data_IF_830672892246
#
_entry.id   IF_830672892246
#
_cell.length_a   1.000
_cell.length_b   1.000
_cell.length_c   1.000
_cell.angle_alpha   90.00
_cell.angle_beta   90.00
_cell.angle_gamma   90.00
#
_symmetry.space_group_name_H-M   'P 1'
#
loop_
_entity.id
_entity.type
_entity.pdbx_description
1 polymer ?
#
# COMPACT_ATOMS: atom_id res chain seq x y z
N UNK A 1 -40.59 55.64 -22.32
CA UNK A 1 -39.00 55.38 -23.16
C UNK A 1 -38.19 54.36 -21.94
N UNK A 2 -38.22 52.80 -22.26
CA UNK A 2 -37.72 52.23 -21.18
C UNK A 2 -36.39 52.52 -21.36
N UNK A 3 -35.13 52.25 -20.48
CA UNK A 3 -34.10 52.45 -20.40
C UNK A 3 -33.70 51.08 -19.26
N UNK A 4 -33.17 50.19 -19.28
CA UNK A 4 -32.98 49.20 -18.12
C UNK A 4 -31.63 49.73 -17.51
N UNK A 5 -31.13 49.62 -15.60
CA UNK A 5 -30.38 49.24 -15.30
C UNK A 5 -29.06 48.07 -15.78
N UNK A 6 -28.17 48.97 -15.08
CA UNK A 6 -27.29 47.60 -15.36
C UNK A 6 -26.28 48.24 -13.65
N UNK A 7 -26.75 47.48 -12.41
CA UNK A 7 -26.11 47.50 -11.13
C UNK A 7 -24.91 45.85 -11.39
N UNK A 8 -24.15 46.53 -10.58
CA UNK A 8 -22.99 45.51 -9.73
C UNK A 8 -21.93 44.81 -11.07
N UNK A 9 -20.92 45.52 -10.72
CA UNK A 9 -19.19 44.69 -10.94
C UNK A 9 -19.58 43.47 -9.98
N UNK A 10 -19.74 42.33 -10.99
CA UNK A 10 -19.23 41.29 -10.46
C UNK A 10 -18.03 41.15 -10.28
N UNK A 11 -17.78 41.09 -8.23
CA UNK A 11 -15.97 40.74 -8.25
C UNK A 11 -16.22 39.19 -8.68
N UNK A 12 -15.02 38.95 -9.43
CA UNK A 12 -15.39 37.62 -9.94
C UNK A 12 -13.81 37.05 -8.54
N UNK A 13 -14.33 36.65 -8.28
CA UNK A 13 -13.45 35.57 -6.63
C UNK A 13 -13.17 34.96 -7.94
N UNK A 14 -11.38 34.64 -8.16
CA UNK A 14 -10.32 33.91 -8.79
C UNK A 14 -10.99 32.48 -7.30
N UNK A 15 -11.83 31.57 -8.08
CA UNK A 15 -11.69 30.36 -7.21
C UNK A 15 -10.44 29.44 -7.75
N UNK A 16 -9.79 29.83 -6.14
CA UNK A 16 -8.48 29.26 -6.20
C UNK A 16 -8.87 27.97 -6.02
N UNK A 17 -8.52 27.45 -6.95
CA UNK A 17 -8.81 25.27 -7.02
C UNK A 17 -7.44 24.87 -6.05
N UNK A 18 -8.01 24.55 -4.78
CA UNK A 18 -7.44 24.26 -3.78
C UNK A 18 -7.05 22.96 -4.16
N UNK A 19 -5.28 22.70 -4.72
CA UNK A 19 -5.05 21.57 -4.83
C UNK A 19 -4.44 21.21 -3.61
N UNK A 20 -4.77 19.52 -3.89
CA UNK A 20 -3.68 19.06 -2.32
C UNK A 20 -2.63 19.69 -2.77
N UNK A 21 -1.87 20.03 -1.81
CA UNK A 21 -0.43 19.97 -1.73
C UNK A 21 0.28 18.86 -1.37
N UNK A 22 0.64 17.95 -1.84
CA UNK A 22 1.53 16.81 -2.18
C UNK A 22 2.83 17.10 -1.59
N UNK A 23 3.01 16.86 0.39
CA UNK A 23 4.20 17.60 1.26
C UNK A 23 4.45 16.03 1.65
N UNK A 24 5.56 16.23 1.33
CA UNK A 24 6.47 14.89 1.46
C UNK A 24 8.26 15.50 1.76
N UNK A 25 8.87 15.05 3.07
CA UNK A 25 10.23 15.24 3.46
C UNK A 25 11.20 15.35 2.42
N UNK A 26 10.69 14.17 1.36
CA UNK A 26 11.85 14.48 0.34
C UNK A 26 10.95 14.68 -1.01
N UNK A 27 11.55 15.26 -2.09
CA UNK A 27 10.51 15.62 -3.56
C UNK A 27 10.40 14.38 -4.15
N UNK A 28 11.21 13.48 -4.32
CA UNK A 28 10.55 12.31 -5.00
C UNK A 28 9.69 11.56 -4.41
N UNK A 29 9.06 11.85 -3.21
CA UNK A 29 7.93 11.17 -2.24
C UNK A 29 6.74 12.10 -3.16
N UNK A 30 6.94 13.35 -2.81
CA UNK A 30 5.80 14.57 -3.34
C UNK A 30 5.68 14.19 -4.84
N UNK A 31 6.47 14.10 -5.21
CA UNK A 31 6.25 13.77 -6.99
C UNK A 31 5.64 12.42 -7.44
N UNK A 32 5.48 11.34 -6.79
CA UNK A 32 4.98 10.24 -6.87
C UNK A 32 3.69 10.66 -6.45
N UNK A 33 3.19 11.10 -5.41
CA UNK A 33 1.58 11.09 -5.03
C UNK A 33 1.10 12.36 -6.07
N UNK A 34 1.85 13.54 -6.32
CA UNK A 34 0.77 13.70 -7.40
C UNK A 34 1.11 12.69 -8.60
N UNK A 35 2.10 12.30 -9.09
CA UNK A 35 1.98 11.18 -10.20
C UNK A 35 0.43 9.66 -9.71
N UNK A 36 0.31 9.98 -9.18
CA UNK A 36 -0.69 8.86 -8.38
C UNK A 36 -1.94 9.78 -8.80
N UNK A 37 -1.93 10.75 -7.79
CA UNK A 37 -3.30 11.39 -8.16
C UNK A 37 -3.43 11.80 -9.43
N UNK A 38 -2.34 12.20 -10.80
CA UNK A 38 -3.21 12.44 -12.05
C UNK A 38 -3.08 11.29 -13.04
N UNK A 39 -2.51 10.46 -12.47
CA UNK A 39 -2.55 8.91 -13.27
C UNK A 39 -4.06 8.74 -13.12
N UNK A 40 -4.65 8.65 -11.94
CA UNK A 40 -5.81 8.27 -11.57
C UNK A 40 -6.85 8.95 -12.15
N UNK A 41 -6.86 10.42 -11.68
CA UNK A 41 -7.70 11.23 -12.45
C UNK A 41 -7.69 10.85 -13.68
N UNK A 42 -6.86 10.63 -14.56
CA UNK A 42 -7.14 10.63 -16.10
C UNK A 42 -7.68 9.07 -16.42
N UNK A 43 -7.07 8.66 -15.97
CA UNK A 43 -7.76 6.73 -15.89
C UNK A 43 -9.57 6.80 -15.88
N UNK A 44 -9.64 7.83 -14.17
CA UNK A 44 -11.60 8.05 -14.15
C UNK A 44 -11.97 8.38 -15.87
N UNK A 45 -11.39 8.90 -16.73
CA UNK A 45 -12.17 9.51 -18.34
C UNK A 45 -11.78 8.23 -18.92
N UNK A 46 -11.24 7.04 -19.02
CA UNK A 46 -10.54 5.99 -20.10
C UNK A 46 -12.20 5.05 -19.42
N UNK A 47 -12.69 4.77 -20.15
CA UNK A 47 -13.45 3.51 -20.47
C UNK A 47 -12.73 2.00 -20.11
N UNK A 48 -13.37 1.34 -19.36
CA UNK A 48 -12.53 0.14 -19.32
C UNK A 48 -12.85 -0.73 -19.84
N UNK A 49 -12.07 -1.75 -20.65
CA UNK A 49 -11.84 -2.45 -21.69
C UNK A 49 -12.36 -3.78 -21.25
N UNK A 50 -13.32 -4.31 -22.26
CA UNK A 50 -13.73 -5.46 -21.34
C UNK A 50 -12.72 -6.77 -21.50
N UNK A 51 -11.38 -6.68 -22.04
CA UNK A 51 -10.60 -7.63 -22.44
C UNK A 51 -9.37 -6.55 -22.71
N UNK A 52 -8.15 -7.23 -22.05
CA UNK A 52 -6.83 -6.11 -22.17
C UNK A 52 -6.12 -7.06 -23.79
N UNK A 53 -5.82 -6.14 -24.65
CA UNK A 53 -5.10 -6.14 -25.90
C UNK A 53 -3.52 -6.35 -25.68
N UNK A 54 -2.59 -7.32 -26.41
CA UNK A 54 -1.20 -7.58 -25.93
C UNK A 54 -0.26 -5.89 -26.20
N UNK A 55 -1.15 -4.63 -26.84
CA UNK A 55 -0.87 -3.29 -26.44
C UNK A 55 -1.29 -2.94 -25.15
N UNK A 56 -2.03 -3.29 -24.13
CA UNK A 56 -2.20 -2.57 -22.89
C UNK A 56 -0.75 -3.49 -22.22
N UNK A 57 -0.23 -3.92 -22.49
CA UNK A 57 0.94 -4.72 -21.61
C UNK A 57 2.27 -3.73 -22.27
N UNK A 58 2.25 -3.04 -23.13
CA UNK A 58 3.30 -2.34 -23.61
C UNK A 58 3.13 -0.46 -23.29
N UNK A 59 2.03 -0.25 -23.07
CA UNK A 59 1.48 0.71 -23.16
C UNK A 59 1.98 1.72 -21.81
N UNK A 60 1.83 2.96 -21.94
CA UNK A 60 2.27 3.95 -20.94
C UNK A 60 1.82 5.37 -21.26
N UNK A 61 2.09 6.00 -19.99
CA UNK A 61 1.25 7.66 -19.68
C UNK A 61 2.79 8.44 -19.35
N UNK A 62 3.25 9.49 -19.84
CA UNK A 62 4.19 10.10 -19.73
C UNK A 62 3.35 11.72 -19.72
N UNK A 63 4.11 12.41 -18.38
CA UNK A 63 3.95 13.35 -18.03
C UNK A 63 5.67 13.96 -17.59
N UNK A 64 5.41 15.37 -18.26
CA UNK A 64 6.46 16.43 -17.78
C UNK A 64 5.73 17.38 -17.52
N UNK A 65 6.50 17.85 -16.10
CA UNK A 65 5.45 19.13 -15.60
C UNK A 65 6.91 20.26 -15.27
N UNK A 66 7.22 21.00 -16.34
CA UNK A 66 7.91 22.55 -15.95
C UNK A 66 7.57 23.73 -15.11
N UNK A 67 7.68 23.47 -13.99
CA UNK A 67 6.82 24.74 -12.96
C UNK A 67 8.08 26.23 -13.18
N UNK A 68 7.87 26.90 -13.78
CA UNK A 68 8.55 28.49 -13.79
C UNK A 68 8.16 28.86 -12.38
N UNK A 69 8.69 29.24 -11.60
CA UNK A 69 8.62 30.01 -10.32
C UNK A 69 6.78 29.88 -9.64
N UNK A 70 6.41 28.72 -9.67
CA UNK A 70 5.19 28.24 -8.95
C UNK A 70 5.71 26.99 -7.97
N UNK A 71 5.02 27.85 -6.76
CA UNK A 71 5.20 26.19 -5.51
C UNK A 71 6.52 25.31 -6.06
N UNK A 72 8.25 26.22 -5.78
CA UNK A 72 9.23 25.40 -5.85
C UNK A 72 9.12 25.29 -3.87
N UNK A 73 8.65 25.58 -3.29
CA UNK A 73 8.34 24.97 -1.41
C UNK A 73 8.15 23.25 -1.65
N UNK A 74 7.34 23.14 -2.65
CA UNK A 74 6.59 21.68 -2.09
C UNK A 74 6.86 20.37 -3.55
N UNK A 75 6.84 21.29 -4.48
CA UNK A 75 7.42 20.53 -5.88
C UNK A 75 8.59 20.66 -6.30
N UNK A 76 9.66 19.95 -6.95
CA UNK A 76 10.62 20.51 -8.16
C UNK A 76 10.31 21.20 -8.55
N UNK A 77 10.79 21.99 -9.38
CA UNK A 77 10.69 22.86 -10.82
C UNK A 77 10.54 22.17 -12.07
N UNK A 78 11.26 20.63 -11.77
CA UNK A 78 11.14 20.26 -13.38
C UNK A 78 11.04 18.84 -13.11
N UNK A 79 9.79 17.67 -13.28
CA UNK A 79 10.24 17.03 -13.23
C UNK A 79 8.74 16.09 -14.01
N UNK A 80 9.36 14.29 -14.22
CA UNK A 80 8.64 13.95 -15.07
C UNK A 80 7.73 12.47 -14.85
N UNK A 81 6.98 12.17 -14.83
CA UNK A 81 6.17 10.74 -14.20
C UNK A 81 5.56 10.15 -15.34
N UNK A 82 5.82 8.73 -15.13
CA UNK A 82 5.27 7.80 -16.07
C UNK A 82 5.05 6.74 -15.74
N UNK A 83 4.21 6.23 -16.09
CA UNK A 83 2.67 5.16 -15.25
C UNK A 83 2.68 3.81 -16.60
N UNK A 84 3.56 2.64 -16.26
CA UNK A 84 3.10 1.33 -17.36
C UNK A 84 2.13 0.81 -17.31
N UNK A 85 1.94 0.67 -18.32
CA UNK A 85 0.64 -0.51 -18.41
C UNK A 85 -0.33 -0.04 -17.64
N UNK A 86 -1.35 1.31 -17.39
CA UNK A 86 -2.11 1.94 -16.72
C UNK A 86 -3.63 1.02 -16.77
N UNK A 87 -3.48 0.42 -18.41
CA UNK A 87 -5.39 -0.53 -18.40
C UNK A 87 -5.19 -1.60 -17.45
N UNK A 88 -3.67 -2.44 -17.72
CA UNK A 88 -3.51 -4.12 -17.34
C UNK A 88 -3.46 -3.66 -15.52
N UNK A 89 -2.67 -2.70 -14.59
CA UNK A 89 -2.60 -2.25 -13.29
C UNK A 89 -4.15 -2.02 -13.11
N UNK A 90 -4.71 -1.07 -13.46
CA UNK A 90 -5.98 -1.23 -13.02
C UNK A 90 -6.86 -2.27 -13.54
N UNK A 91 -6.78 -3.34 -14.07
CA UNK A 91 -7.86 -4.42 -13.94
C UNK A 91 -7.52 -5.34 -12.75
N UNK A 92 -6.12 -5.41 -12.90
CA UNK A 92 -5.47 -6.02 -11.20
C UNK A 92 -6.08 -5.47 -10.10
N UNK A 93 -6.32 -3.95 -9.78
CA UNK A 93 -6.70 -3.24 -9.00
C UNK A 93 -8.49 -3.90 -8.87
N UNK A 94 -9.39 -4.12 -10.22
CA UNK A 94 -10.38 -4.52 -10.13
C UNK A 94 -10.65 -6.39 -9.52
N UNK A 95 -9.67 -6.68 -10.25
CA UNK A 95 -9.79 -8.14 -9.84
C UNK A 95 -10.18 -8.28 -8.25
N UNK A 96 -9.09 -7.55 -7.44
CA UNK A 96 -8.80 -7.32 -6.34
C UNK A 96 -9.47 -6.05 -5.28
N UNK A 97 -10.33 -5.78 -5.97
CA UNK A 97 -11.63 -5.11 -5.39
C UNK A 97 -10.90 -3.83 -4.96
N UNK A 98 -10.07 -3.32 -5.41
CA UNK A 98 -9.86 -2.28 -4.90
C UNK A 98 -10.46 -1.11 -5.73
N UNK A 99 -10.87 0.18 -5.29
CA UNK A 99 -11.31 0.87 -5.85
C UNK A 99 -10.49 2.08 -6.42
N UNK A 100 -10.73 2.68 -7.13
CA UNK A 100 -9.24 3.55 -7.82
C UNK A 100 -9.04 4.98 -6.74
N UNK A 101 -10.08 5.07 -6.44
CA UNK A 101 -10.30 6.15 -5.28
C UNK A 101 -9.60 5.94 -3.87
N UNK A 102 -10.32 5.02 -3.45
CA UNK A 102 -9.41 4.52 -2.10
C UNK A 102 -7.93 4.23 -2.40
N UNK A 103 -7.68 3.62 -3.41
CA UNK A 103 -6.21 3.55 -4.49
C UNK A 103 -5.35 4.82 -3.86
N UNK A 104 -5.99 5.64 -4.78
CA UNK A 104 -5.38 7.26 -4.68
C UNK A 104 -5.36 7.51 -3.77
N UNK A 105 -6.01 7.79 -2.27
CA UNK A 105 -6.27 8.42 -0.81
C UNK A 105 -5.45 8.14 -0.77
N UNK A 106 -5.06 6.20 -0.13
CA UNK A 106 -3.80 6.11 0.11
C UNK A 106 -2.60 6.42 -0.04
N UNK A 107 -2.13 6.44 -1.56
CA UNK A 107 -0.99 7.13 -2.09
C UNK A 107 -0.46 8.07 -1.71
N UNK A 108 -1.38 9.25 -1.31
CA UNK A 108 -1.63 10.68 -1.66
C UNK A 108 -1.35 11.45 -0.39
N UNK A 109 -1.10 10.66 0.48
CA UNK A 109 -0.60 10.89 1.65
C UNK A 109 1.05 10.51 1.77
N UNK A 110 1.37 11.02 2.52
CA UNK A 110 2.82 11.11 2.74
C UNK A 110 3.63 9.42 3.25
N UNK A 111 3.99 8.79 2.30
CA UNK A 111 4.21 7.08 2.74
C UNK A 111 5.21 7.44 3.71
N UNK A 112 5.10 6.08 4.94
CA UNK A 112 5.92 5.75 6.06
C UNK A 112 7.15 4.69 5.60
N UNK A 113 8.29 5.50 5.87
CA UNK A 113 9.57 4.79 5.47
C UNK A 113 9.77 3.20 6.36
N UNK A 114 9.68 1.79 5.61
CA UNK A 114 9.86 0.54 6.19
C UNK A 114 11.70 0.66 6.76
N UNK A 115 11.66 1.14 7.89
CA UNK A 115 13.16 1.10 8.62
C UNK A 115 13.42 -0.87 7.83
N UNK A 116 13.97 -1.39 6.63
CA UNK A 116 14.53 -2.52 6.76
C UNK A 116 15.77 -2.57 6.41
N UNK A 117 16.63 -2.16 7.95
CA UNK A 117 18.22 -2.33 7.57
C UNK A 117 18.28 -4.30 6.93
N UNK A 118 18.61 -4.63 6.25
CA UNK A 118 19.16 -5.77 5.76
C UNK A 118 19.72 -5.61 4.56
N UNK A 119 21.22 -5.77 4.15
CA UNK A 119 21.81 -5.91 3.32
C UNK A 119 21.46 -5.68 1.60
N UNK A 120 20.23 -5.23 1.20
CA UNK A 120 19.77 -5.09 0.14
C UNK A 120 19.42 -3.34 -0.34
N UNK A 121 19.92 -2.57 -1.34
CA UNK A 121 19.73 -1.43 -1.49
C UNK A 121 18.35 -0.99 -2.00
N UNK A 122 16.99 -1.83 -1.13
CA UNK A 122 16.39 -1.47 -1.49
C UNK A 122 15.32 -0.64 -0.18
N UNK A 123 14.84 0.30 -0.95
CA UNK A 123 14.45 1.42 -0.67
C UNK A 123 12.38 1.12 -0.59
N UNK A 124 12.36 0.82 1.16
CA UNK A 124 10.76 0.42 0.74
C UNK A 124 9.60 1.09 1.98
N UNK A 125 8.46 1.97 1.30
CA UNK A 125 7.91 2.95 2.51
C UNK A 125 6.51 1.81 2.05
N UNK A 126 5.60 2.03 3.47
CA UNK A 126 4.15 1.90 3.18
C UNK A 126 3.28 3.04 3.34
N UNK A 127 2.00 3.09 2.52
CA UNK A 127 1.13 3.31 2.40
C UNK A 127 0.87 4.10 4.13
N UNK A 128 -0.14 5.36 4.32
CA UNK A 128 -0.18 5.93 5.68
C UNK A 128 -1.05 4.71 6.11
N UNK A 129 -1.98 4.44 5.78
CA UNK A 129 -2.58 2.92 6.15
C UNK A 129 -2.70 1.53 5.98
N UNK A 130 -0.89 1.53 5.72
CA UNK A 130 -0.29 0.55 5.53
C UNK A 130 -1.29 -0.99 4.47
N UNK A 131 -1.59 -0.22 3.93
CA UNK A 131 -2.21 -1.42 2.90
C UNK A 131 -1.66 -2.03 1.57
N UNK A 132 -0.84 -0.89 1.45
CA UNK A 132 0.19 -0.58 0.02
C UNK A 132 1.93 -0.76 0.21
N UNK A 133 2.43 -1.63 -0.16
CA UNK A 133 4.10 -1.34 0.14
C UNK A 133 4.75 -0.80 -1.30
N UNK A 134 5.16 -0.04 -0.92
CA UNK A 134 5.66 0.92 -2.27
C UNK A 134 7.37 0.33 -2.30
N UNK A 135 8.05 -0.51 -3.36
CA UNK A 135 9.24 -0.59 -3.60
C UNK A 135 9.75 0.08 -4.37
N UNK A 136 11.02 0.84 -4.26
CA UNK A 136 12.09 1.06 -4.95
C UNK A 136 12.60 0.42 -6.00
N UNK A 137 12.67 -0.20 -7.30
CA UNK A 137 13.43 -1.37 -7.61
C UNK A 137 14.30 -0.56 -8.60
N UNK A 138 15.41 -1.26 -9.30
CA UNK A 138 15.96 -1.13 -10.39
C UNK A 138 15.51 -1.20 -11.95
N UNK A 139 15.94 -0.63 -12.90
CA UNK A 139 15.63 -0.90 -14.34
C UNK A 139 15.44 -1.94 -14.68
N UNK A 140 16.30 -3.08 -14.20
CA UNK A 140 16.64 -3.99 -15.03
C UNK A 140 15.36 -4.98 -14.53
N UNK A 141 14.91 -4.33 -13.32
CA UNK A 141 13.48 -5.59 -12.27
C UNK A 141 12.55 -4.82 -13.23
N UNK A 142 12.18 -3.56 -13.99
CA UNK A 142 11.25 -2.95 -14.16
C UNK A 142 11.24 -3.95 -15.80
N UNK A 143 12.13 -4.34 -16.28
CA UNK A 143 11.77 -5.04 -17.43
C UNK A 143 11.81 -6.17 -17.34
N UNK A 144 12.29 -6.79 -16.28
CA UNK A 144 11.85 -8.38 -16.12
C UNK A 144 10.03 -8.56 -15.46
N UNK A 145 9.65 -7.26 -14.99
CA UNK A 145 8.16 -7.08 -14.69
C UNK A 145 7.49 -6.60 -16.08
N UNK A 146 7.90 -6.40 -16.92
CA UNK A 146 7.32 -6.28 -18.21
C UNK A 146 7.16 -7.92 -18.72
N UNK A 147 8.14 -8.95 -18.95
CA UNK A 147 8.42 -9.43 -19.57
C UNK A 147 7.34 -10.50 -18.70
N UNK A 148 7.14 -10.73 -17.21
CA UNK A 148 6.47 -11.59 -16.55
C UNK A 148 4.65 -11.27 -16.62
N UNK A 149 4.68 -9.77 -17.01
CA UNK A 149 2.80 -9.24 -17.23
C UNK A 149 2.31 -10.16 -17.74
N UNK A 150 2.24 -10.38 -18.84
CA UNK A 150 1.08 -11.05 -19.73
C UNK A 150 0.84 -12.45 -19.42
N UNK A 151 1.54 -13.23 -18.38
CA UNK A 151 1.61 -14.89 -18.27
C UNK A 151 1.08 -14.05 -16.39
N UNK A 152 1.40 -13.07 -15.88
CA UNK A 152 1.05 -12.94 -14.60
C UNK A 152 -0.46 -12.70 -14.32
N UNK A 153 -0.69 -11.82 -15.94
CA UNK A 153 -2.23 -11.29 -15.99
C UNK A 153 -3.21 -13.21 -16.33
N UNK A 154 -2.54 -13.63 -17.23
CA UNK A 154 -2.81 -15.55 -17.64
C UNK A 154 -3.43 -16.24 -16.18
N UNK A 155 -2.40 -15.63 -15.62
CA UNK A 155 -2.13 -16.48 -14.15
C UNK A 155 -3.27 -16.25 -12.86
N UNK A 156 -3.15 -14.62 -13.20
CA UNK A 156 -4.69 -13.89 -11.86
C UNK A 156 -6.22 -14.50 -12.41
N UNK A 157 -5.97 -14.60 -13.84
CA UNK A 157 -7.25 -14.95 -14.22
C UNK A 157 -7.96 -16.42 -14.16
N UNK A 158 -6.83 -17.28 -14.23
CA UNK A 158 -6.81 -18.36 -14.27
C UNK A 158 -7.49 -18.84 -12.75
N UNK A 159 -6.81 -18.57 -12.04
CA UNK A 159 -6.61 -18.70 -10.45
C UNK A 159 -7.68 -17.73 -9.90
N UNK A 160 -8.31 -16.78 -10.13
CA UNK A 160 -9.48 -16.31 -9.69
C UNK A 160 -8.87 -15.02 -8.47
N UNK A 161 -7.49 -15.05 -9.07
CA UNK A 161 -7.22 -13.83 -8.14
C UNK A 161 -6.62 -14.49 -6.51
N UNK A 162 -6.77 -16.21 -6.84
CA UNK A 162 -6.36 -16.91 -5.27
C UNK A 162 -5.09 -16.89 -5.18
N UNK A 163 -3.75 -16.25 -5.30
CA UNK A 163 -2.67 -16.61 -5.04
C UNK A 163 -1.85 -16.16 -3.77
N UNK A 164 -0.70 -16.63 -3.28
CA UNK A 164 0.17 -16.33 -2.82
C UNK A 164 1.23 -15.00 -3.26
N UNK A 165 1.46 -14.73 -4.65
CA UNK A 165 2.17 -14.07 -5.42
C UNK A 165 1.55 -12.89 -4.96
N UNK A 166 3.00 -11.71 -5.21
CA UNK A 166 2.74 -10.30 -4.86
C UNK A 166 1.36 -9.61 -5.78
N UNK A 167 0.69 -9.34 -5.42
CA UNK A 167 -0.41 -8.53 -5.83
C UNK A 167 0.02 -7.07 -6.48
N UNK A 168 0.52 -6.82 -7.60
CA UNK A 168 0.87 -5.64 -8.64
C UNK A 168 -0.21 -4.60 -8.60
N UNK A 169 -0.25 -3.25 -8.44
CA UNK A 169 -1.35 -2.64 -8.05
C UNK A 169 -0.97 -1.34 -9.36
N UNK A 170 0.81 -0.93 -9.19
CA UNK A 170 0.43 0.14 -10.23
C UNK A 170 2.14 0.11 -10.53
N UNK A 171 3.08 0.49 -11.75
CA UNK A 171 4.36 0.66 -11.65
C UNK A 171 4.69 2.25 -12.16
N UNK A 172 5.57 2.77 -11.25
CA UNK A 172 6.01 4.17 -11.89
C UNK A 172 7.56 4.37 -12.42
N UNK A 173 7.52 5.25 -13.04
CA UNK A 173 8.70 6.14 -13.20
C UNK A 173 8.68 7.52 -13.06
N UNK A 174 9.56 7.75 -12.14
CA UNK A 174 9.48 9.06 -11.53
C UNK A 174 11.04 9.70 -12.09
N UNK A 175 10.99 10.92 -12.81
CA UNK A 175 12.37 11.82 -13.29
C UNK A 175 12.40 12.74 -12.30
N UNK A 176 13.53 12.88 -11.29
CA UNK A 176 13.23 14.22 -10.38
C UNK A 176 15.39 14.52 -10.61
N UNK A 177 15.29 15.90 -11.03
CA UNK A 177 16.48 16.37 -11.23
C UNK A 177 17.65 15.22 -12.28
N UNK A 178 17.22 14.87 -13.66
CA UNK A 178 17.38 14.14 -14.05
C UNK A 178 18.35 13.06 -13.84
N UNK A 179 17.15 12.27 -12.58
CA UNK A 179 17.88 10.78 -11.90
C UNK A 179 16.27 10.42 -11.97
N UNK A 180 16.62 8.87 -12.56
CA UNK A 180 15.35 7.88 -12.66
C UNK A 180 14.87 7.13 -11.67
N UNK A 181 13.90 6.97 -10.58
CA UNK A 181 13.36 5.55 -9.88
C UNK A 181 12.70 5.45 -10.24
N UNK A 182 12.60 4.01 -10.00
CA UNK A 182 11.07 3.30 -10.40
C UNK A 182 10.52 2.58 -9.42
N UNK A 183 9.23 2.91 -9.20
CA UNK A 183 8.45 2.24 -7.80
C UNK A 183 7.25 1.58 -8.32
N UNK A 184 7.42 0.13 -7.79
CA UNK A 184 6.44 -0.58 -8.05
C UNK A 184 5.65 -0.74 -6.45
N UNK A 185 4.26 -0.31 -6.91
CA UNK A 185 3.25 -0.58 -5.91
C UNK A 185 2.81 -2.51 -5.57
N UNK A 186 2.84 -2.81 -4.28
CA UNK A 186 1.91 -3.57 -4.45
C UNK A 186 1.57 -4.03 -2.98
N UNK A 187 0.55 -4.85 -2.53
CA UNK A 187 -0.22 -5.34 -1.73
C UNK A 187 1.28 -5.57 -0.30
N UNK A 188 0.27 -5.23 0.54
CA UNK A 188 1.47 -5.01 2.15
C UNK A 188 0.53 -6.55 2.34
N UNK A 189 1.27 -7.34 2.29
CA UNK A 189 1.24 -8.67 2.95
C UNK A 189 0.78 -8.78 4.12
N UNK A 190 1.44 -7.92 5.28
CA UNK A 190 1.26 -7.47 6.83
C UNK A 190 0.41 -6.37 7.10
N UNK A 191 -0.21 -6.25 5.96
CA UNK A 191 -1.62 -5.12 6.34
C UNK A 191 -2.66 -6.01 7.04
N UNK A 192 -2.48 -5.88 8.69
CA UNK A 192 -3.46 -6.70 9.38
C UNK A 192 -4.13 -5.75 10.58
N UNK A 193 -5.32 -5.59 10.80
CA UNK A 193 -5.55 -4.65 12.39
C UNK A 193 -4.73 -5.25 13.66
N UNK A 194 -4.62 -6.59 13.23
CA UNK A 194 -3.50 -7.18 14.25
C UNK A 194 -2.40 -6.58 14.33
N UNK A 195 -1.13 -6.85 15.64
CA UNK A 195 0.09 -6.14 15.68
C UNK A 195 1.06 -7.80 14.90
N UNK A 196 1.46 -7.46 14.03
CA UNK A 196 2.65 -8.72 13.68
C UNK A 196 3.53 -8.29 14.95
N UNK A 197 3.66 -9.64 15.96
CA UNK A 197 5.02 -9.78 16.69
C UNK A 197 5.93 -10.91 16.25
N UNK A 198 5.51 -11.88 15.46
CA UNK A 198 6.93 -12.07 14.62
C UNK A 198 6.49 -12.20 13.15
N UNK A 199 8.17 -11.89 12.59
CA UNK A 199 7.92 -11.60 11.34
C UNK A 199 8.90 -13.04 10.64
N UNK A 200 8.80 -13.70 9.74
CA UNK A 200 9.85 -14.97 8.99
C UNK A 200 10.24 -14.66 7.86
N UNK A 201 10.94 -14.33 7.10
CA UNK A 201 11.64 -14.67 5.39
C UNK A 201 12.40 -15.87 5.82
N UNK A 202 11.34 -17.22 4.70
CA UNK A 202 11.90 -18.57 4.60
C UNK A 202 11.84 -18.86 3.14
N UNK A 203 13.13 -19.29 3.02
CA UNK A 203 13.54 -19.84 1.21
C UNK A 203 13.54 -21.46 1.46
N UNK A 204 13.69 -21.95 2.66
CA UNK A 204 13.76 -23.50 2.75
C UNK A 204 15.17 -23.81 2.47
N UNK A 205 16.39 -22.93 2.48
CA UNK A 205 17.86 -23.20 2.57
C UNK A 205 18.16 -22.80 4.24
N UNK A 206 19.58 -23.10 4.36
CA UNK A 206 20.39 -23.14 5.82
C UNK A 206 20.99 -22.39 5.74
N UNK A 207 22.20 -21.99 4.75
CA UNK A 207 23.28 -21.08 4.63
C UNK A 207 22.98 -19.75 4.63
N UNK A 208 23.60 -18.75 5.71
CA UNK A 208 23.04 -17.43 5.92
C UNK A 208 22.02 -17.14 5.91
N UNK A 209 20.85 -17.88 6.59
CA UNK A 209 19.93 -17.67 6.96
C UNK A 209 19.41 -18.07 8.58
N UNK A 210 20.14 -16.89 9.18
CA UNK A 210 19.96 -16.29 10.37
C UNK A 210 20.11 -15.00 10.18
N UNK A 211 19.37 -14.29 10.87
CA UNK A 211 18.77 -13.00 11.31
C UNK A 211 20.20 -12.41 11.94
N UNK A 212 20.58 -10.87 11.64
CA UNK A 212 21.91 -10.64 12.36
C UNK A 212 21.48 -9.59 13.51
N UNK A 213 22.23 -9.61 14.21
CA UNK A 213 22.16 -8.96 15.78
C UNK A 213 21.72 -7.94 15.76
N UNK A 214 21.98 -6.88 15.10
CA UNK A 214 21.19 -5.60 14.79
C UNK A 214 19.98 -6.06 14.35
N UNK A 215 19.56 -6.42 13.39
CA UNK A 215 17.75 -6.71 12.96
C UNK A 215 17.29 -7.57 14.32
N UNK A 216 17.66 -8.38 15.13
CA UNK A 216 17.02 -8.85 16.68
C UNK A 216 16.86 -7.65 17.55
N UNK A 217 17.17 -6.40 17.10
CA UNK A 217 17.35 -5.58 18.37
C UNK A 217 16.13 -4.74 17.72
N UNK A 218 15.74 -4.95 16.65
CA UNK A 218 14.16 -4.05 16.00
C UNK A 218 13.17 -4.64 17.08
N UNK A 219 12.09 -3.96 17.40
CA UNK A 219 10.62 -4.27 18.09
C UNK A 219 9.93 -5.52 16.81
N UNK A 220 10.11 -5.49 15.97
CA UNK A 220 9.51 -6.65 15.34
C UNK A 220 10.91 -7.13 14.03
N UNK A 221 11.51 -8.31 15.10
CA UNK A 221 12.68 -8.20 14.01
C UNK A 221 11.75 -9.09 12.89
N UNK A 222 13.06 -9.33 11.62
CA UNK A 222 12.75 -10.13 10.72
C UNK A 222 13.35 -11.46 10.79
N UNK A 223 13.27 -12.45 11.34
CA UNK A 223 13.72 -13.36 11.64
C UNK A 223 14.15 -14.46 10.35
N UNK A 224 14.66 -15.85 10.01
CA UNK A 224 15.18 -16.14 8.55
C UNK A 224 14.77 -17.77 9.59
N UNK A 225 15.48 -18.76 8.30
CA UNK A 225 14.74 -19.72 8.49
C UNK A 225 15.64 -20.96 9.74
N UNK A 226 16.46 -20.55 10.18
CA UNK A 226 17.28 -20.62 11.53
C UNK A 226 17.02 -20.58 12.30
N UNK A 227 16.45 -19.09 12.66
CA UNK A 227 15.66 -18.65 13.72
C UNK A 227 14.65 -19.28 14.05
N UNK A 228 13.76 -19.82 12.90
CA UNK A 228 12.68 -19.99 12.74
C UNK A 228 12.72 -22.01 13.43
N UNK A 229 13.60 -22.32 13.05
CA UNK A 229 13.90 -23.65 13.49
C UNK A 229 14.32 -23.88 14.99
N UNK A 230 15.34 -22.56 15.26
CA UNK A 230 15.62 -22.49 16.69
C UNK A 230 14.52 -22.00 17.89
N UNK A 231 13.81 -21.30 17.53
CA UNK A 231 12.74 -21.06 18.15
C UNK A 231 11.53 -22.40 17.98
N UNK A 232 12.22 -22.90 17.64
CA UNK A 232 11.19 -24.50 17.90
C UNK A 232 9.33 -23.91 17.76
N UNK A 233 8.96 -23.27 16.65
CA UNK A 233 7.69 -22.76 16.94
C UNK A 233 7.56 -23.52 16.03
N UNK A 234 5.70 -24.12 16.09
CA UNK A 234 5.02 -24.57 15.01
C UNK A 234 3.92 -23.62 14.37
N UNK A 235 3.35 -23.76 13.23
CA UNK A 235 2.48 -22.96 12.78
C UNK A 235 1.12 -24.30 12.28
N UNK A 236 0.48 -24.24 13.72
CA UNK A 236 -0.97 -24.88 12.99
C UNK A 236 -1.82 -24.61 12.71
N UNK A 237 -2.13 -25.08 11.60
CA UNK A 237 -3.33 -24.39 10.30
C UNK A 237 -4.48 -25.26 10.44
N UNK A 238 -4.87 -26.66 11.02
CA UNK A 238 -5.49 -27.47 10.86
C UNK A 238 -5.12 -28.39 9.75
N UNK A 239 -6.27 -29.57 9.42
CA UNK A 239 -5.65 -30.34 7.92
C UNK A 239 -6.16 -29.46 7.18
N UNK A 240 -7.53 -29.12 7.21
CA UNK A 240 -8.14 -28.57 5.88
C UNK A 240 -7.32 -27.34 5.18
N UNK A 241 -7.64 -26.23 6.24
CA UNK A 241 -6.71 -25.01 5.88
C UNK A 241 -5.24 -25.33 5.01
N UNK A 242 -4.18 -26.39 5.93
CA UNK A 242 -3.21 -26.96 5.33
C UNK A 242 -3.36 -27.69 4.49
N UNK A 243 -4.46 -28.37 3.66
CA UNK A 243 -4.26 -29.30 1.98
C UNK A 243 -4.73 -27.55 1.48
N UNK A 244 -5.42 -26.94 1.82
CA UNK A 244 -5.90 -25.18 0.21
C UNK A 244 -4.61 -24.32 0.68
N UNK A 245 -3.85 -24.21 1.49
CA UNK A 245 -2.65 -23.25 1.62
C UNK A 245 -1.42 -24.11 0.83
N UNK A 246 -1.23 -25.58 1.02
CA UNK A 246 -0.29 -26.14 0.14
C UNK A 246 -0.86 -26.45 -1.13
N UNK A 247 -1.88 -26.24 -1.70
CA UNK A 247 -2.39 -26.45 -2.81
C UNK A 247 -2.06 -25.09 -3.62
N UNK A 248 -2.51 -24.21 -3.21
CA UNK A 248 -1.88 -22.91 -3.63
C UNK A 248 -0.57 -22.50 -3.58
N UNK A 249 -0.05 -22.65 -2.37
CA UNK A 249 1.67 -22.70 -2.75
C UNK A 249 2.31 -23.57 -3.95
N UNK A 250 1.65 -24.76 -4.04
CA UNK A 250 2.27 -25.86 -4.85
C UNK A 250 2.02 -24.79 -6.40
N UNK A 251 0.38 -24.37 -6.81
CA UNK A 251 0.30 -23.94 -7.71
C UNK A 251 1.20 -22.42 -8.00
N UNK A 252 1.27 -21.47 -7.06
CA UNK A 252 2.10 -20.55 -7.50
C UNK A 252 3.99 -20.49 -7.63
N UNK A 253 4.20 -21.62 -7.21
CA UNK A 253 5.61 -22.52 -7.76
C UNK A 253 5.61 -22.75 -8.62
N UNK A 254 4.50 -23.63 -9.26
CA UNK A 254 4.81 -24.13 -10.80
C UNK A 254 4.73 -23.33 -11.50
N UNK A 255 4.39 -21.68 -11.12
CA UNK A 255 4.06 -20.65 -11.93
C UNK A 255 5.57 -19.76 -12.08
N UNK A 256 6.07 -19.70 -10.84
CA UNK A 256 7.43 -18.97 -10.78
C UNK A 256 8.59 -19.98 -11.55
N UNK A 257 8.43 -21.07 -11.34
CA UNK A 257 9.33 -22.07 -12.15
C UNK A 257 9.13 -22.12 -14.01
N UNK A 258 7.50 -21.77 -14.10
CA UNK A 258 7.25 -21.80 -15.45
C UNK A 258 8.07 -20.57 -16.43
N UNK A 259 8.20 -19.35 -15.11
CA UNK A 259 8.70 -17.89 -15.70
C UNK A 259 10.61 -17.98 -15.02
N UNK A 260 11.13 -19.44 -14.93
CA UNK A 260 12.33 -19.24 -14.30
C UNK A 260 12.39 -18.30 -13.27
N UNK A 261 11.83 -18.41 -12.74
CA UNK A 261 12.75 -17.39 -11.31
C UNK A 261 12.51 -18.09 -9.71
N UNK A 262 13.43 -17.68 -9.47
CA UNK A 262 14.38 -18.18 -8.48
C UNK A 262 14.29 -17.43 -7.46
N UNK A 263 15.16 -17.94 -5.92
CA UNK A 263 15.43 -16.98 -5.11
C UNK A 263 13.76 -16.27 -4.61
N UNK A 264 12.91 -16.55 -4.59
CA UNK A 264 11.92 -16.04 -3.48
C UNK A 264 11.41 -16.62 -2.36
N UNK A 265 11.08 -15.88 -1.62
CA UNK A 265 11.13 -15.93 0.08
C UNK A 265 9.62 -15.90 0.54
N UNK A 266 9.14 -16.83 1.54
CA UNK A 266 7.90 -16.80 1.78
C UNK A 266 7.99 -15.86 2.72
N UNK A 267 7.00 -15.10 2.86
CA UNK A 267 7.14 -14.08 4.17
C UNK A 267 6.04 -14.52 4.86
N UNK A 268 6.25 -14.57 5.90
CA UNK A 268 5.41 -15.18 7.07
C UNK A 268 5.32 -14.29 8.55
N UNK A 269 3.93 -13.72 8.59
CA UNK A 269 3.62 -12.99 9.96
C UNK A 269 2.86 -13.32 10.88
N UNK A 270 2.62 -13.31 12.26
CA UNK A 270 2.42 -14.35 12.93
C UNK A 270 1.88 -13.12 14.07
N UNK A 271 0.55 -13.05 14.11
CA UNK A 271 0.00 -12.66 15.46
C UNK A 271 -0.51 -13.30 16.82
N UNK A 272 0.82 -13.31 17.91
CA UNK A 272 0.37 -13.77 18.90
C UNK A 272 -1.05 -13.19 19.56
N UNK A 273 -2.30 -13.75 20.08
CA UNK A 273 -3.38 -13.22 20.53
C UNK A 273 -3.18 -13.00 22.13
N UNK A 274 -2.35 -13.37 22.40
CA UNK A 274 -2.50 -13.38 24.30
C UNK A 274 -1.55 -11.63 24.18
N UNK A 275 -0.75 -11.78 23.81
CA UNK A 275 0.29 -10.47 23.54
C UNK A 275 -0.32 -9.30 23.01
N UNK A 276 -1.52 -9.76 21.75
CA UNK A 276 -2.39 -8.73 21.09
C UNK A 276 -3.26 -7.84 22.02
N UNK A 277 -3.68 -9.13 22.99
CA UNK A 277 -5.18 -8.39 24.20
C UNK A 277 -4.29 -7.67 25.46
N UNK A 278 -3.47 -8.11 25.74
CA UNK A 278 -2.44 -7.04 26.81
C UNK A 278 -2.34 -6.03 26.62
N UNK A 279 -1.70 -5.48 25.15
CA UNK A 279 -1.53 -4.40 24.82
C UNK A 279 -2.68 -3.60 24.41
N UNK A 280 -3.57 -4.28 23.95
CA UNK A 280 -5.01 -3.38 23.97
C UNK A 280 -5.36 -3.37 25.27
N UNK A 281 -5.72 -4.08 26.03
CA UNK A 281 -5.63 -3.64 27.47
C UNK A 281 -4.82 -2.52 28.05
N UNK A 282 -3.85 -2.46 27.83
CA UNK A 282 -2.84 -1.47 28.66
C UNK A 282 -3.37 -0.19 27.33
N UNK A 283 -3.51 -0.14 26.54
CA UNK A 283 -3.56 1.00 25.51
C UNK A 283 -5.18 1.63 25.74
N UNK A 284 -5.87 1.17 26.29
CA UNK A 284 -7.33 1.61 27.00
C UNK A 284 -7.15 1.81 28.40
N UNK A 285 -6.56 1.31 29.06
CA UNK A 285 -5.97 2.26 30.78
C UNK A 285 -5.19 3.58 30.72
N UNK A 286 -4.31 3.43 29.43
CA UNK A 286 -3.50 4.63 29.30
C UNK A 286 -4.35 5.56 28.59
N UNK A 287 -5.40 5.60 28.31
CA UNK A 287 -6.48 6.91 27.55
C UNK A 287 -7.32 7.30 28.90
N UNK A 288 -7.71 6.21 29.95
CA UNK A 288 -8.32 6.49 30.76
C UNK A 288 -7.60 7.27 31.82
N UNK A 289 -6.27 7.19 31.90
CA UNK A 289 -5.61 7.81 32.60
C UNK A 289 -5.27 9.08 32.53
N UNK A 290 -5.03 9.85 30.98
CA UNK A 290 -4.88 10.88 30.86
C UNK A 290 -6.08 11.66 30.58
N UNK A 291 -7.07 11.55 31.26
CA UNK A 291 -8.98 12.26 31.30
C UNK A 291 -8.91 12.73 32.73
N UNK A 292 -8.00 12.13 34.05
CA UNK A 292 -8.21 12.29 35.70
C UNK A 292 -7.79 13.44 35.64
N UNK A 293 -6.83 13.95 34.91
CA UNK A 293 -6.20 15.70 35.29
C UNK A 293 -6.80 16.93 34.69
N UNK A 294 -8.11 17.07 34.69
CA UNK A 294 -8.46 18.58 35.02
C UNK A 294 -9.84 18.57 35.12
N UNK A 295 -10.40 18.21 36.40
CA UNK A 295 -11.67 18.75 37.10
C UNK A 295 -11.43 19.54 38.03
N UNK A 296 -11.53 20.63 37.84
CA UNK A 296 -11.91 21.88 38.80
C UNK A 296 -13.25 22.60 38.32
N UNK A 297 -14.08 22.31 38.85
CA UNK A 297 -15.15 23.71 38.57
C UNK A 297 -15.33 24.63 37.40
N UNK A 298 -16.35 24.55 36.46
CA UNK A 298 -17.38 25.48 37.11
C UNK A 298 -19.18 24.83 36.12
N UNK A 299 -20.07 25.08 36.45
CA UNK A 299 -21.51 25.09 37.00
C UNK A 299 -22.28 25.74 35.20
N UNK A 300 -22.94 25.27 34.73
CA UNK A 300 -24.58 25.77 34.52
C UNK A 300 -25.43 25.46 33.13
N UNK A 301 -26.05 24.99 32.27
CA UNK A 301 -27.24 24.95 32.01
C UNK A 301 -26.68 24.38 29.82
N UNK A 302 -27.67 24.10 29.91
CA UNK A 302 -28.22 24.04 28.34
C UNK A 302 -28.49 22.95 27.84
N UNK A 303 -29.76 22.24 27.57
CA UNK A 303 -30.18 20.86 27.06
C UNK A 303 -30.47 21.08 25.91
N UNK A 304 -30.08 20.21 25.08
CA UNK A 304 -30.68 20.06 23.64
C UNK A 304 -30.18 18.54 23.04
N UNK A 305 -30.83 17.56 22.85
CA UNK A 305 -30.51 15.96 21.85
C UNK A 305 -31.27 16.32 20.98
N UNK A 306 -31.61 15.99 19.48
CA UNK A 306 -30.78 14.53 18.98
C UNK A 306 -30.03 14.59 17.86
N UNK A 307 -29.33 13.60 17.55
CA UNK A 307 -29.82 12.57 16.74
C UNK A 307 -28.69 11.56 15.95
N UNK A 308 -28.89 10.20 15.98
CA UNK A 308 -28.26 9.23 15.75
C UNK A 308 -28.08 9.05 14.34
N UNK A 309 -27.60 8.89 13.40
CA UNK A 309 -27.42 8.48 12.19
C UNK A 309 -26.44 6.87 12.42
N UNK A 310 -27.49 5.56 11.85
CA UNK A 310 -26.77 4.22 12.09
C UNK A 310 -25.78 4.42 11.37
N UNK A 311 -24.94 3.23 11.64
CA UNK A 311 -23.70 2.51 10.92
C UNK A 311 -24.36 1.40 9.90
N UNK A 312 -23.93 0.90 8.74
CA UNK A 312 -24.63 0.16 8.15
C UNK A 312 -23.09 0.17 7.20
N UNK A 313 -22.02 -0.98 7.69
CA UNK A 313 -21.40 -1.64 6.39
C UNK A 313 -20.70 -3.08 7.10
N UNK A 314 -21.60 -3.91 6.88
CA UNK A 314 -21.17 -5.95 6.21
C UNK A 314 -19.75 -5.82 6.96
N UNK A 315 -20.01 -6.55 8.39
CA UNK A 315 -19.30 -8.19 8.23
C UNK A 315 -18.24 -8.61 7.70
N UNK A 316 -17.12 -8.45 7.58
CA UNK A 316 -15.98 -9.55 7.31
C UNK A 316 -15.46 -9.72 8.67
N UNK A 317 -15.53 -10.80 9.60
CA UNK A 317 -15.02 -11.11 10.92
C UNK A 317 -13.78 -11.61 10.78
N UNK A 318 -12.20 -11.53 11.40
CA UNK A 318 -11.20 -12.43 11.09
C UNK A 318 -12.01 -13.20 12.59
N UNK A 319 -11.92 -14.54 11.95
CA UNK A 319 -12.32 -15.15 13.37
C UNK A 319 -11.51 -15.97 14.57
N UNK A 320 -11.99 -15.90 15.58
CA UNK A 320 -11.21 -15.79 17.15
C UNK A 320 -11.11 -17.31 17.74
N UNK A 321 -10.57 -18.22 17.37
CA UNK A 321 -10.80 -19.46 18.65
C UNK A 321 -10.13 -19.21 19.92
N UNK A 322 -10.80 -19.34 20.88
CA UNK A 322 -10.08 -19.53 22.25
C UNK A 322 -9.75 -20.42 22.37
N UNK A 323 -8.32 -21.36 22.68
CA UNK A 323 -8.18 -22.44 22.94
C UNK A 323 -8.65 -23.13 24.44
N UNK A 324 -9.35 -24.38 24.48
CA UNK A 324 -9.66 -24.94 25.85
C UNK A 324 -8.50 -26.04 26.24
#
# INVERSE_FOLDING_TARGET
>A
MDGHKIKTKSKFKVRHQKHKLFRANEPLLSVLMWGVNFSIHELENVNIPVMLLPEHFKAYVKIRIDNQNFNKEVMPSHFKVKEYCPLVFRAFREYWKIHDSSFRDSLTEPPIPLSETTKSNLTLYQSYDRRFILKFIAKEDVEQIHNILPEYHRYIVETQGDTLLPHFYALYRLTVDDKENYVLVMRNVLSTKFKIHYKYDVKGSTVDRSATDKEKLNPCPTLKDNDFIEGKRTIDLGSEQKKVFMERLKRDVNFLVSQHKMDYSLLIGIHDLDQGDIERDQTTSASDMNTSDLSGNESSEGSESPTQIGDDYSSDEPFTMRSS
#
